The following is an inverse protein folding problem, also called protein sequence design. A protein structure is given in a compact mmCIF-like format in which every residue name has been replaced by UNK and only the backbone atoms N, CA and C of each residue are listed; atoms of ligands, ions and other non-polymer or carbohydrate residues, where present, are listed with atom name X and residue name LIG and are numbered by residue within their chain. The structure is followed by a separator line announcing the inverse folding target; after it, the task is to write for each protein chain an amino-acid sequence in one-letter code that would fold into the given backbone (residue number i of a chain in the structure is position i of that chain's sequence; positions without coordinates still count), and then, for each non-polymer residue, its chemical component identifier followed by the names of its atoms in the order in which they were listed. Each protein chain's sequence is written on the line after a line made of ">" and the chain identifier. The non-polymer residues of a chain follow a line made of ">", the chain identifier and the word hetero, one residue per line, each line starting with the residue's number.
data_IF_002201753663
#
_entry.id   IF_002201753663
#
_cell.length_a   1.000
_cell.length_b   1.000
_cell.length_c   1.000
_cell.angle_alpha   90.00
_cell.angle_beta   90.00
_cell.angle_gamma   90.00
#
_symmetry.space_group_name_H-M   'P 1'
#
loop_
_entity.id
_entity.type
_entity.pdbx_description
1 polymer ?
#
# COMPACT_ATOMS: atom_id res chain seq x y z
N UNK A 1 -1.81 -13.34 10.88
CA UNK A 1 -0.41 -12.91 11.22
C UNK A 1 -0.30 -11.76 9.57
N UNK A 2 -0.52 -11.07 9.28
CA UNK A 2 -0.89 -10.72 8.12
C UNK A 2 -0.96 -8.92 7.40
N UNK A 3 -1.73 -8.56 8.01
CA UNK A 3 -2.37 -6.96 7.83
C UNK A 3 -0.92 -6.29 8.71
N UNK A 4 -0.48 -6.23 9.74
CA UNK A 4 1.10 -6.35 10.40
C UNK A 4 1.68 -5.80 9.71
N UNK A 5 2.25 -6.74 8.86
CA UNK A 5 3.30 -7.10 7.51
C UNK A 5 2.92 -6.10 6.58
N UNK A 6 1.63 -5.91 6.10
CA UNK A 6 1.62 -4.56 5.50
C UNK A 6 1.89 -3.48 5.46
N UNK A 7 1.14 -3.27 6.91
CA UNK A 7 1.72 -1.64 7.61
C UNK A 7 3.58 -1.75 7.86
N UNK A 8 3.78 -2.66 8.58
CA UNK A 8 5.49 -2.84 8.49
C UNK A 8 6.10 -2.19 7.46
N UNK A 9 5.71 -2.85 6.02
CA UNK A 9 6.15 -2.71 4.86
C UNK A 9 6.29 -1.08 4.47
N UNK A 10 4.71 -0.54 4.62
CA UNK A 10 4.83 0.61 4.52
C UNK A 10 5.50 1.83 5.59
N UNK A 11 5.87 1.42 6.92
CA UNK A 11 6.65 1.96 7.85
C UNK A 11 7.79 2.19 7.09
N UNK A 12 8.78 0.82 6.52
CA UNK A 12 9.83 0.42 6.08
C UNK A 12 10.15 1.08 5.18
N UNK A 13 8.81 1.11 3.82
CA UNK A 13 8.89 2.15 2.51
C UNK A 13 9.44 3.53 2.72
N UNK A 14 8.72 4.11 4.31
CA UNK A 14 9.04 5.44 4.64
C UNK A 14 10.09 6.00 5.53
N UNK A 15 11.21 4.56 5.30
CA UNK A 15 12.18 4.68 6.07
C UNK A 15 13.55 4.65 5.29
N UNK A 16 13.28 3.86 4.22
CA UNK A 16 14.11 3.97 3.09
C UNK A 16 13.69 3.84 1.99
N UNK A 17 14.41 5.25 1.40
CA UNK A 17 13.65 6.04 0.47
C UNK A 17 14.39 5.01 -0.94
N UNK A 18 15.43 4.10 -0.41
CA UNK A 18 15.55 3.36 -2.11
C UNK A 18 14.87 2.72 -2.42
N UNK A 19 14.20 1.57 -1.03
CA UNK A 19 12.97 0.69 -1.26
C UNK A 19 11.86 1.52 -1.87
N UNK A 20 11.70 2.75 -1.23
CA UNK A 20 10.62 3.18 -1.56
C UNK A 20 10.64 3.55 -3.33
N UNK A 21 11.66 4.59 -3.53
CA UNK A 21 11.70 4.40 -4.87
C UNK A 21 11.59 3.31 -5.73
N UNK A 22 12.32 1.94 -5.50
CA UNK A 22 11.88 1.00 -6.30
C UNK A 22 10.20 0.55 -6.50
N UNK A 23 9.89 0.80 -5.27
CA UNK A 23 8.15 0.68 -4.91
C UNK A 23 7.47 1.68 -6.07
N UNK A 24 7.72 2.33 -6.52
CA UNK A 24 7.20 3.18 -7.23
C UNK A 24 7.74 4.05 -8.70
N UNK A 25 8.78 3.22 -8.60
CA UNK A 25 9.43 2.70 -9.91
C UNK A 25 8.36 1.55 -10.84
N UNK A 26 7.59 0.43 -9.67
CA UNK A 26 6.93 -0.47 -10.50
C UNK A 26 6.05 0.07 -11.05
N UNK A 27 5.37 1.15 -10.83
CA UNK A 27 4.21 1.51 -11.70
C UNK A 27 4.48 2.08 -12.76
N UNK A 28 5.52 2.59 -12.89
CA UNK A 28 6.22 3.14 -13.99
C UNK A 28 6.97 2.60 -15.07
N UNK A 29 7.35 1.03 -14.85
CA UNK A 29 7.85 0.26 -15.52
C UNK A 29 6.95 -1.06 -16.13
N UNK A 30 5.68 -1.16 -15.42
CA UNK A 30 4.70 -2.16 -15.35
C UNK A 30 3.53 -1.72 -16.16
N UNK A 31 3.11 -1.99 -17.20
CA UNK A 31 1.74 -1.58 -17.79
C UNK A 31 0.56 -1.93 -17.21
N UNK A 32 0.87 -3.30 -16.34
CA UNK A 32 0.11 -4.00 -16.19
C UNK A 32 -0.15 -4.14 -14.66
N UNK A 33 -1.41 -3.72 -14.55
CA UNK A 33 -2.14 -3.68 -13.20
C UNK A 33 -1.35 -4.28 -12.00
N UNK A 34 -1.91 -6.30 -12.54
CA UNK A 34 -1.79 -7.35 -12.00
C UNK A 34 -0.15 -7.35 -11.63
N UNK A 35 0.66 -7.29 -12.70
CA UNK A 35 2.17 -7.36 -12.86
C UNK A 35 3.09 -6.21 -11.66
N UNK A 36 2.43 -4.99 -11.57
CA UNK A 36 2.51 -4.04 -10.85
C UNK A 36 2.24 -4.85 -9.08
N UNK A 37 0.94 -5.69 -8.90
CA UNK A 37 1.02 -5.54 -7.89
C UNK A 37 1.50 -7.31 -7.21
N UNK A 38 1.77 -7.77 -8.21
CA UNK A 38 2.69 -9.44 -8.24
C UNK A 38 4.03 -8.65 -7.79
N UNK A 39 4.83 -7.87 -8.23
CA UNK A 39 5.98 -7.00 -8.28
C UNK A 39 6.39 -6.52 -6.68
N UNK A 40 5.37 -6.07 -6.59
CA UNK A 40 5.07 -5.23 -4.88
C UNK A 40 4.91 -6.37 -4.04
N UNK A 41 4.24 -7.39 -3.83
CA UNK A 41 4.60 -8.59 -3.24
C UNK A 41 5.56 -9.06 -3.10
N UNK A 42 6.35 -9.40 -4.04
CA UNK A 42 7.65 -9.90 -4.07
C UNK A 42 8.72 -8.76 -3.70
N UNK A 43 8.38 -7.63 -3.73
CA UNK A 43 9.50 -6.48 -3.13
C UNK A 43 9.22 -6.88 -1.98
N UNK A 44 8.06 -6.47 -1.33
CA UNK A 44 7.97 -6.71 0.21
C UNK A 44 7.97 -8.51 0.87
N UNK A 45 8.47 -9.34 0.47
CA UNK A 45 9.01 -10.34 0.60
C UNK A 45 10.54 -10.55 0.29
N UNK A 46 11.02 -10.11 -0.61
CA UNK A 46 12.44 -9.79 -0.34
C UNK A 46 12.94 -8.90 0.79
N UNK A 47 11.97 -7.86 1.09
CA UNK A 47 12.20 -7.04 2.83
C UNK A 47 11.65 -8.15 3.71
N UNK A 48 11.49 -9.31 3.76
CA UNK A 48 10.91 -10.33 4.88
C UNK A 48 9.75 -9.77 5.50
N UNK A 49 9.06 -9.19 4.64
CA UNK A 49 7.35 -9.06 5.20
C UNK A 49 6.51 -9.10 4.34
N UNK A 50 6.52 -10.35 3.94
CA UNK A 50 5.84 -11.11 2.95
C UNK A 50 4.36 -11.11 3.51
N UNK A 51 3.37 -10.56 2.93
CA UNK A 51 1.93 -10.54 2.58
C UNK A 51 1.38 -10.90 1.20
N UNK A 52 -0.08 -11.18 1.58
CA UNK A 52 -0.56 -11.75 -0.03
C UNK A 52 -1.69 -10.58 -0.51
N UNK A 53 -2.00 -10.78 -1.90
CA UNK A 53 -2.72 -9.93 -2.36
C UNK A 53 -3.86 -9.26 -1.47
N UNK A 54 -4.96 -10.17 -1.02
CA UNK A 54 -6.05 -10.09 -0.66
C UNK A 54 -5.78 -9.58 0.90
N UNK A 55 -4.68 -9.58 1.77
CA UNK A 55 -4.49 -8.58 2.65
C UNK A 55 -4.45 -7.35 2.00
N UNK A 56 -3.42 -7.44 1.11
CA UNK A 56 -3.22 -5.85 0.59
C UNK A 56 -4.68 -5.07 0.40
N UNK A 57 -5.17 -5.88 -0.33
CA UNK A 57 -6.94 -5.18 -0.98
C UNK A 57 -7.22 -4.87 0.44
N UNK A 58 -7.67 -5.90 1.37
CA UNK A 58 -8.13 -5.17 3.13
C UNK A 58 -7.78 -3.95 3.44
N UNK A 59 -6.48 -3.80 3.28
CA UNK A 59 -5.83 -2.61 4.04
C UNK A 59 -6.01 -1.52 3.52
N UNK A 60 -6.11 -1.44 1.81
CA UNK A 60 -6.45 -0.49 0.71
C UNK A 60 -7.90 0.20 1.12
N UNK A 61 -8.77 -0.90 1.04
CA UNK A 61 -10.21 -0.83 1.14
C UNK A 61 -10.55 -0.30 2.58
N UNK A 62 -10.24 -0.06 4.06
CA UNK A 62 -9.98 -0.10 4.94
C UNK A 62 -9.86 1.73 4.94
N UNK A 63 -8.70 1.89 4.26
CA UNK A 63 -7.92 3.04 4.08
C UNK A 63 -8.95 4.19 3.09
N UNK A 64 -9.68 3.07 2.14
CA UNK A 64 -10.32 4.31 1.12
C UNK A 64 -11.73 4.38 1.90
N UNK A 65 -11.75 3.43 2.87
CA UNK A 65 -13.15 3.57 3.66
C UNK A 65 -12.91 4.93 4.66
N UNK A 66 -12.35 5.27 5.14
CA UNK A 66 -11.71 6.06 6.21
C UNK A 66 -11.82 7.14 5.47
N UNK A 67 -10.97 7.52 3.66
CA UNK A 67 -11.02 8.73 3.34
C UNK A 67 -11.92 9.34 2.99
N UNK A 68 -13.12 8.19 2.23
CA UNK A 68 -14.47 9.25 1.93
C UNK A 68 -15.45 9.59 3.08
N UNK A 69 -14.81 8.66 4.54
CA UNK A 69 -15.83 9.12 5.76
C UNK A 69 -15.34 10.67 6.37
N UNK A 70 -13.73 10.91 6.34
CA UNK A 70 -12.65 12.18 6.68
C UNK A 70 -13.88 13.30 5.46
N UNK A 71 -13.65 12.75 4.43
CA UNK A 71 -13.80 14.35 3.41
C UNK A 71 -15.40 14.42 3.71
N UNK A 72 -16.16 13.68 4.35
CA UNK A 72 -17.75 13.76 4.11
C UNK A 72 -17.61 14.74 5.51
N UNK A 73 -17.00 14.33 6.49
CA UNK A 73 -17.08 14.74 7.84
C UNK A 73 -16.19 16.17 7.81
N UNK A 74 -15.40 16.55 6.71
CA UNK A 74 -14.95 17.98 6.71
C UNK A 74 -15.56 19.02 5.53
N UNK A 75 -16.53 18.62 4.62
CA UNK A 75 -17.40 18.99 4.40
C UNK A 75 -18.44 19.86 5.17
N UNK A 76 -19.03 18.38 5.81
CA UNK A 76 -20.46 18.69 6.93
C UNK A 76 -19.83 19.86 7.93
N UNK A 77 -18.57 20.25 8.60
CA UNK A 77 -18.30 21.28 9.49
C UNK A 77 -17.84 22.47 8.41
N UNK A 78 -18.40 22.93 7.30
CA UNK A 78 -17.73 24.05 6.69
C UNK A 78 -18.86 24.47 5.82
N UNK A 79 -20.13 23.70 6.04
CA UNK A 79 -21.66 24.26 5.99
C UNK A 79 -22.74 24.55 7.16
#
# INVERSE_FOLDING_TARGET
>A
MSRENVMLFYSVLDRDPALRARALGLRKTLKDQEEVLSAFLALAAEAGLPFTLEEYLSVQYERASFVDTEENIRRKRKS
#
